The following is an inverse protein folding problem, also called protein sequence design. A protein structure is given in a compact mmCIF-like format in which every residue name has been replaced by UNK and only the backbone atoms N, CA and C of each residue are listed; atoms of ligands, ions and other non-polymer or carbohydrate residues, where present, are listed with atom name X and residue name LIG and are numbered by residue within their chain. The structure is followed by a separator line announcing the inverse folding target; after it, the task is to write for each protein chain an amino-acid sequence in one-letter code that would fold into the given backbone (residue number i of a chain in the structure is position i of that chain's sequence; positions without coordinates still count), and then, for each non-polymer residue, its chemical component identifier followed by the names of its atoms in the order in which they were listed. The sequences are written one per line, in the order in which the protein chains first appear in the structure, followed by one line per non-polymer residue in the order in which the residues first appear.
data_IF_262941349308
#
_entry.id   IF_262941349308
#
_cell.length_a   1.000
_cell.length_b   1.000
_cell.length_c   1.000
_cell.angle_alpha   90.00
_cell.angle_beta   90.00
_cell.angle_gamma   90.00
#
_symmetry.space_group_name_H-M   'P 1'
#
loop_
_entity.id
_entity.type
_entity.pdbx_description
1 polymer ?
#
# COMPACT_ATOMS: atom_id res chain seq x y z
N UNK A 1 -0.53 11.52 -23.89
CA UNK A 1 -0.26 10.07 -23.63
C UNK A 1 -1.13 9.14 -23.59
N UNK A 2 -1.33 8.30 -24.08
CA UNK A 2 -2.30 7.16 -24.21
C UNK A 2 -1.52 6.27 -22.78
N UNK A 3 -2.63 6.06 -22.25
CA UNK A 3 -2.54 4.77 -20.94
C UNK A 3 -2.30 3.98 -21.49
N UNK A 4 -2.03 3.27 -22.04
CA UNK A 4 -1.70 1.80 -23.22
C UNK A 4 -0.48 2.39 -23.83
N UNK A 5 0.21 3.38 -23.99
CA UNK A 5 0.87 3.52 -24.34
C UNK A 5 2.47 3.93 -23.33
N UNK A 6 1.85 4.28 -21.86
CA UNK A 6 2.69 4.32 -20.66
C UNK A 6 3.08 2.76 -20.39
N UNK A 7 1.30 1.54 -20.24
CA UNK A 7 1.60 0.32 -19.91
C UNK A 7 3.11 -0.38 -20.63
N UNK A 8 3.06 -0.36 -21.90
CA UNK A 8 4.05 -1.08 -22.63
C UNK A 8 5.37 -0.96 -22.34
N UNK A 9 5.63 0.53 -21.24
CA UNK A 9 7.33 0.62 -21.02
C UNK A 9 7.15 0.96 -19.51
N UNK A 10 5.86 0.74 -18.65
CA UNK A 10 6.11 1.14 -17.47
C UNK A 10 6.47 0.46 -16.61
N UNK A 11 7.66 1.01 -15.54
CA UNK A 11 8.19 -0.17 -14.39
C UNK A 11 7.30 -0.50 -13.58
N UNK A 12 6.77 -1.41 -14.08
CA UNK A 12 5.51 -2.03 -12.98
C UNK A 12 6.18 -2.96 -11.63
N UNK A 13 5.95 -2.91 -11.02
CA UNK A 13 6.44 -3.62 -9.61
C UNK A 13 5.70 -4.97 -9.87
N UNK A 14 6.76 -5.98 -9.08
CA UNK A 14 6.37 -7.38 -8.84
C UNK A 14 6.54 -7.42 -7.15
N UNK A 15 5.33 -7.03 -6.56
CA UNK A 15 5.58 -7.70 -5.37
C UNK A 15 5.76 -9.21 -5.10
N UNK A 16 6.24 -9.25 -4.00
CA UNK A 16 6.87 -10.96 -3.49
C UNK A 16 5.52 -11.44 -3.46
N UNK A 17 5.57 -12.63 -3.71
CA UNK A 17 4.75 -13.85 -3.85
C UNK A 17 3.60 -13.28 -4.94
N UNK A 18 4.27 -12.85 -6.42
CA UNK A 18 3.40 -11.94 -7.02
C UNK A 18 1.91 -12.92 -7.67
N UNK A 19 2.12 -14.14 -8.06
CA UNK A 19 0.83 -14.94 -8.08
C UNK A 19 -0.26 -15.53 -7.16
N UNK A 20 0.17 -15.19 -5.89
CA UNK A 20 -0.67 -15.22 -4.52
C UNK A 20 -1.56 -13.74 -4.45
N UNK A 21 -1.55 -13.08 -5.32
CA UNK A 21 -1.79 -11.41 -5.42
C UNK A 21 -3.55 -11.50 -5.86
N UNK A 22 -4.12 -10.50 -5.32
CA UNK A 22 -5.49 -9.91 -5.74
C UNK A 22 -5.16 -9.10 -6.77
N UNK A 23 -5.54 -8.59 -7.83
CA UNK A 23 -5.55 -7.24 -8.07
C UNK A 23 -6.86 -6.43 -8.32
N UNK A 24 -7.26 -5.23 -8.24
CA UNK A 24 -8.24 -4.51 -8.56
C UNK A 24 -7.89 -3.25 -9.16
N UNK A 25 -9.21 -3.03 -10.18
CA UNK A 25 -8.96 -2.15 -11.57
C UNK A 25 -10.04 -0.97 -11.29
N UNK A 26 -9.88 0.04 -11.78
CA UNK A 26 -10.98 1.09 -12.03
C UNK A 26 -10.59 1.97 -12.94
N UNK A 27 -11.83 2.10 -13.64
CA UNK A 27 -11.76 2.76 -14.78
C UNK A 27 -12.97 3.76 -14.89
N UNK A 28 -12.96 5.19 -15.45
CA UNK A 28 -13.87 5.74 -15.91
C UNK A 28 -15.20 6.20 -14.69
N UNK A 29 -14.17 6.34 -13.42
CA UNK A 29 -15.00 6.39 -12.22
C UNK A 29 -15.94 5.11 -12.11
N UNK A 30 -15.72 4.13 -13.10
CA UNK A 30 -16.55 2.77 -12.89
C UNK A 30 -16.57 2.02 -11.27
N UNK A 31 -17.22 1.01 -10.79
CA UNK A 31 -17.18 0.26 -9.66
C UNK A 31 -15.66 -0.54 -9.76
N UNK A 32 -15.09 -0.85 -8.85
CA UNK A 32 -13.85 -1.39 -8.88
C UNK A 32 -13.94 -3.18 -9.45
N UNK A 33 -13.15 -3.21 -10.63
CA UNK A 33 -13.67 -4.41 -10.63
C UNK A 33 -12.20 -5.03 -10.09
N UNK A 34 -12.46 -6.24 -9.08
CA UNK A 34 -12.01 -7.22 -8.08
C UNK A 34 -11.72 -8.66 -8.55
N UNK A 35 -11.18 -9.22 -7.51
CA UNK A 35 -10.93 -11.08 -7.44
C UNK A 35 -10.21 -11.54 -9.22
N UNK A 36 -9.54 -10.64 -9.84
CA UNK A 36 -8.03 -10.77 -10.66
C UNK A 36 -7.13 -11.13 -9.83
N UNK A 37 -6.12 -12.22 -10.69
CA UNK A 37 -4.80 -12.33 -10.41
C UNK A 37 -4.21 -12.57 -11.63
N UNK A 38 -2.79 -13.06 -11.67
CA UNK A 38 -2.41 -13.28 -12.97
C UNK A 38 -1.06 -14.02 -12.04
N UNK A 39 -0.52 -14.51 -13.41
CA UNK A 39 0.62 -15.75 -13.25
C UNK A 39 2.05 -15.19 -13.48
N UNK A 40 2.04 -14.08 -14.20
CA UNK A 40 3.28 -12.90 -14.16
C UNK A 40 3.25 -11.63 -14.25
N UNK A 41 3.96 -10.38 -14.31
CA UNK A 41 3.66 -9.07 -14.59
C UNK A 41 3.43 -8.84 -16.19
N UNK A 42 3.87 -9.90 -17.01
CA UNK A 42 3.69 -10.05 -18.33
C UNK A 42 2.59 -9.78 -18.51
N UNK A 43 1.95 -10.91 -17.95
CA UNK A 43 0.15 -11.17 -18.25
C UNK A 43 -0.43 -9.63 -17.74
N UNK A 44 -0.12 -9.21 -16.44
CA UNK A 44 -0.52 -8.18 -16.46
C UNK A 44 -0.89 -6.89 -16.93
N UNK A 45 0.58 -7.17 -17.45
CA UNK A 45 1.43 -5.71 -18.21
C UNK A 45 -0.20 -5.90 -19.57
N UNK A 46 0.04 -7.09 -20.53
CA UNK A 46 -0.83 -6.99 -21.17
C UNK A 46 -2.26 -6.77 -21.07
N UNK A 47 -2.93 -7.27 -19.69
CA UNK A 47 -4.25 -6.71 -19.46
C UNK A 47 -4.40 -5.07 -19.45
N UNK A 48 -3.48 -4.63 -18.95
CA UNK A 48 -3.23 -3.39 -18.60
C UNK A 48 -3.23 -2.42 -19.88
N UNK A 49 -2.56 -2.89 -21.07
CA UNK A 49 -2.41 -2.26 -22.38
C UNK A 49 -3.73 -1.87 -23.08
N UNK A 50 -4.71 -2.83 -22.57
CA UNK A 50 -5.69 -3.81 -23.78
C UNK A 50 -6.68 -2.90 -23.24
N UNK A 51 -6.70 -3.06 -21.29
CA UNK A 51 -7.96 -2.31 -20.62
C UNK A 51 -7.66 -0.86 -20.59
N UNK A 52 -6.43 -0.25 -20.36
CA UNK A 52 -6.04 0.96 -20.27
C UNK A 52 -7.10 1.42 -18.61
N UNK A 53 -6.91 0.75 -17.37
CA UNK A 53 -7.07 1.98 -16.15
C UNK A 53 -6.76 2.94 -16.04
N UNK A 54 -7.87 3.53 -15.02
CA UNK A 54 -7.27 4.60 -14.44
C UNK A 54 -6.11 4.61 -13.16
N UNK A 55 -6.63 3.24 -12.41
CA UNK A 55 -6.19 3.02 -11.30
C UNK A 55 -6.04 1.86 -11.07
N UNK A 56 -5.24 1.34 -10.55
CA UNK A 56 -4.61 -0.26 -10.82
C UNK A 56 -4.05 -0.58 -9.80
N UNK A 57 -4.15 -1.78 -8.48
CA UNK A 57 -4.04 -2.03 -7.15
C UNK A 57 -3.98 -3.27 -6.98
N UNK A 58 -3.22 -4.19 -6.24
CA UNK A 58 -2.56 -4.96 -5.70
C UNK A 58 -3.32 -5.48 -4.08
N UNK A 59 -3.11 -6.34 -3.34
CA UNK A 59 -3.59 -6.62 -1.81
C UNK A 59 -2.21 -6.70 -1.44
N UNK A 60 -2.03 -6.37 -0.44
CA UNK A 60 -0.98 -6.54 0.70
C UNK A 60 -1.66 -8.17 1.24
N UNK A 61 -2.35 -8.30 1.29
CA UNK A 61 -2.37 -10.04 1.72
C UNK A 61 -2.27 -10.98 0.49
N UNK A 62 -1.97 -12.08 0.85
CA UNK A 62 -1.12 -13.58 0.13
C UNK A 62 -2.49 -14.24 0.10
N UNK A 63 -2.64 -15.12 -1.37
CA UNK A 63 -4.02 -15.68 -0.69
C UNK A 63 -3.43 -17.58 -1.86
N UNK A 64 -3.56 -17.97 -1.68
CA UNK A 64 -3.46 -19.70 -2.32
C UNK A 64 -4.66 -19.29 -3.46
N UNK A 65 -5.68 -18.86 -2.95
CA UNK A 65 -6.38 -18.83 -4.54
C UNK A 65 -6.93 -17.36 -4.89
N UNK A 66 -6.34 -16.40 -5.18
CA UNK A 66 -6.56 -14.75 -4.85
C UNK A 66 -7.68 -14.45 -5.47
N UNK A 67 -7.87 -15.13 -6.81
CA UNK A 67 -9.47 -15.06 -7.54
C UNK A 67 -10.57 -15.39 -7.09
N UNK A 68 -10.49 -16.13 -6.06
CA UNK A 68 -11.36 -16.63 -5.45
C UNK A 68 -12.62 -15.46 -4.91
N UNK A 69 -14.11 -15.84 -5.11
CA UNK A 69 -14.97 -15.01 -4.97
C UNK A 69 -16.42 -16.35 -4.09
N UNK A 70 -16.62 -15.77 -3.23
CA UNK A 70 -16.60 -13.98 -2.52
C UNK A 70 -16.04 -14.24 -1.73
N UNK A 71 -15.79 -12.68 -0.62
CA UNK A 71 -13.99 -12.19 -0.28
C UNK A 71 -14.21 -13.41 1.30
N UNK A 72 -15.02 -13.78 1.68
CA UNK A 72 -14.99 -14.74 2.74
C UNK A 72 -14.75 -16.09 2.41
N UNK A 73 -14.58 -16.70 1.21
CA UNK A 73 -14.20 -17.84 0.37
C UNK A 73 -12.34 -17.92 0.13
N UNK A 74 -11.96 -16.34 -0.55
CA UNK A 74 -10.39 -15.85 -0.64
C UNK A 74 -9.97 -15.92 1.09
N UNK A 75 -10.81 -15.69 1.86
CA UNK A 75 -10.23 -15.65 3.02
C UNK A 75 -9.79 -16.87 4.15
N UNK A 76 -10.24 -17.66 3.89
CA UNK A 76 -10.44 -19.00 3.86
C UNK A 76 -8.77 -19.42 3.31
N UNK A 77 -8.39 -18.88 2.18
CA UNK A 77 -7.21 -19.53 1.73
C UNK A 77 -6.01 -18.24 1.99
N UNK A 78 -6.36 -17.54 2.99
CA UNK A 78 -5.20 -16.68 3.41
C UNK A 78 -3.69 -17.44 3.83
N UNK A 79 -2.81 -16.92 3.52
CA UNK A 79 -1.09 -17.38 3.38
C UNK A 79 -0.33 -16.41 3.92
N UNK A 80 -0.36 -14.57 4.42
CA UNK A 80 -0.17 -14.12 4.67
C UNK A 80 -0.46 -12.44 4.18
N UNK A 81 0.08 -11.91 4.96
CA UNK A 81 0.14 -10.30 4.09
C UNK A 81 1.27 -9.54 4.88
N UNK A 82 1.61 -8.95 4.03
CA UNK A 82 2.91 -7.28 4.20
C UNK A 82 2.29 -6.34 5.20
N UNK A 83 2.73 -6.12 5.83
CA UNK A 83 2.45 -4.91 6.59
C UNK A 83 2.61 -3.44 5.74
N UNK A 84 1.62 -2.77 5.63
CA UNK A 84 1.60 -1.22 4.78
C UNK A 84 1.51 -0.18 5.73
N UNK A 85 2.05 0.95 5.76
CA UNK A 85 1.41 2.20 5.80
C UNK A 85 1.52 3.13 5.14
N UNK A 86 0.14 4.01 5.08
CA UNK A 86 -0.09 4.93 4.38
C UNK A 86 0.20 6.55 4.88
N UNK A 87 0.56 7.67 4.72
CA UNK A 87 0.47 9.08 5.02
C UNK A 87 -0.06 9.56 4.10
N UNK A 88 -1.40 9.82 4.19
CA UNK A 88 -2.12 10.85 3.50
C UNK A 88 -1.96 11.91 3.42
N UNK A 89 -1.25 13.65 3.34
CA UNK A 89 -1.23 14.70 3.95
C UNK A 89 -2.80 15.20 4.42
N UNK A 90 -3.46 14.79 3.71
CA UNK A 90 -5.00 15.23 4.06
C UNK A 90 -5.37 14.86 5.10
N UNK A 91 -4.74 13.55 5.98
CA UNK A 91 -5.18 13.22 7.66
C UNK A 91 -4.12 13.91 8.53
N UNK A 92 -2.80 14.73 7.52
CA UNK A 92 -2.09 15.44 8.63
C UNK A 92 -2.21 16.91 9.17
N UNK A 93 -2.37 16.90 10.82
CA UNK A 93 -2.45 18.10 10.87
C UNK A 93 -1.58 19.40 10.12
N UNK A 94 -0.72 19.18 9.61
CA UNK A 94 0.04 20.15 8.61
C UNK A 94 -0.18 19.55 6.98
N UNK A 95 -1.80 19.47 6.22
CA UNK A 95 -1.63 19.02 5.39
C UNK A 95 -1.01 19.72 4.30
N UNK A 96 0.34 19.00 3.89
CA UNK A 96 1.19 19.46 2.97
C UNK A 96 2.40 18.34 1.90
N UNK A 97 1.72 18.25 1.04
CA UNK A 97 3.20 17.42 0.73
C UNK A 97 4.63 17.16 1.40
N UNK A 98 4.99 18.01 1.52
CA UNK A 98 6.52 18.58 2.43
C UNK A 98 6.48 17.79 3.75
N UNK A 99 5.20 17.50 4.43
CA UNK A 99 5.06 17.48 5.79
C UNK A 99 4.49 15.91 5.76
N UNK A 100 3.91 15.26 4.95
CA UNK A 100 3.83 13.76 4.33
C UNK A 100 4.86 13.13 4.43
N UNK A 101 6.11 14.33 3.27
CA UNK A 101 7.42 13.23 3.20
C UNK A 101 8.40 13.33 3.92
N UNK A 102 8.18 14.35 5.09
CA UNK A 102 8.99 14.36 6.23
C UNK A 102 8.40 13.56 7.39
N UNK A 103 7.09 13.08 7.57
CA UNK A 103 6.46 12.46 8.44
C UNK A 103 7.05 10.55 7.78
N UNK A 104 6.89 10.52 6.69
CA UNK A 104 7.19 9.15 5.75
C UNK A 104 9.29 8.63 5.83
N UNK A 105 9.55 10.40 5.77
CA UNK A 105 10.78 9.29 5.82
C UNK A 105 11.60 9.49 7.47
N UNK A 106 10.40 9.94 8.36
CA UNK A 106 10.91 9.30 10.06
C UNK A 106 10.32 7.96 10.25
N UNK A 107 9.32 8.08 9.25
CA UNK A 107 8.33 6.59 9.24
C UNK A 107 9.59 5.78 8.95
N UNK A 108 10.31 5.39 7.97
CA UNK A 108 10.96 5.08 7.48
C UNK A 108 12.63 4.39 8.62
N UNK A 109 12.94 5.48 8.85
CA UNK A 109 13.79 5.63 10.10
C UNK A 109 13.39 5.21 11.32
N UNK A 110 12.26 5.28 11.58
CA UNK A 110 11.56 4.24 12.59
C UNK A 110 11.45 2.89 12.57
N UNK A 111 10.98 2.30 11.36
CA UNK A 111 10.94 1.47 11.08
C UNK A 111 12.25 0.62 11.15
N UNK A 112 13.29 0.63 10.31
CA UNK A 112 14.51 -0.05 10.20
C UNK A 112 15.14 0.59 11.78
N UNK A 113 15.30 1.51 12.19
CA UNK A 113 16.32 1.19 13.38
C UNK A 113 15.87 1.23 14.67
N UNK A 114 14.27 1.49 14.97
CA UNK A 114 14.14 1.34 16.26
C UNK A 114 13.17 -0.02 16.08
N UNK A 115 12.42 -0.61 14.97
CA UNK A 115 12.02 -2.11 14.86
C UNK A 115 12.42 -3.07 13.87
N UNK A 116 13.84 -3.02 13.51
CA UNK A 116 14.87 -3.82 12.63
C UNK A 116 13.71 -4.41 11.65
N UNK A 117 12.95 -3.91 11.12
CA UNK A 117 12.57 -4.19 9.68
C UNK A 117 13.40 -4.09 8.83
N UNK A 118 13.77 -5.16 7.77
CA UNK A 118 14.98 -5.12 6.36
C UNK A 118 14.14 -4.90 5.42
N UNK A 119 12.99 -5.57 5.01
CA UNK A 119 12.49 -5.61 3.51
C UNK A 119 11.42 -4.54 3.54
N UNK A 120 11.93 -3.70 3.26
CA UNK A 120 11.38 -2.35 3.26
C UNK A 120 11.19 -1.40 1.67
N UNK A 121 10.07 -1.15 0.99
CA UNK A 121 9.65 -0.69 -0.01
C UNK A 121 9.13 0.53 0.47
N UNK A 122 9.59 1.76 -0.45
CA UNK A 122 9.19 3.42 -0.23
C UNK A 122 8.16 3.74 -1.09
N UNK A 123 7.60 4.30 -1.31
CA UNK A 123 6.72 4.54 -2.50
C UNK A 123 5.79 5.94 -2.67
N UNK A 124 6.17 6.81 -3.66
CA UNK A 124 5.06 8.35 -4.00
C UNK A 124 4.16 7.33 -4.93
N UNK A 125 2.51 7.71 -3.60
CA UNK A 125 1.70 7.46 -3.84
C UNK A 125 0.94 7.48 -5.62
N UNK A 126 1.70 9.02 -6.31
CA UNK A 126 1.73 9.51 -7.46
C UNK A 126 0.29 10.53 -7.12
N UNK A 127 -0.20 10.52 -5.80
CA UNK A 127 -0.92 11.66 -5.62
C UNK A 127 -0.85 12.55 -4.05
N UNK A 128 -1.09 12.71 -2.80
CA UNK A 128 -1.35 12.90 -2.07
C UNK A 128 -0.26 12.27 -0.82
N UNK A 129 0.66 11.32 -0.92
CA UNK A 129 0.79 10.60 0.29
C UNK A 129 2.00 9.61 -0.26
N UNK A 130 2.38 8.71 0.46
CA UNK A 130 3.44 8.06 0.56
C UNK A 130 3.27 6.55 1.26
N UNK A 131 4.17 6.04 0.69
CA UNK A 131 3.26 4.33 1.36
C UNK A 131 4.58 3.23 1.59
N UNK A 132 4.40 3.03 2.50
CA UNK A 132 5.69 2.00 2.93
C UNK A 132 5.32 0.48 3.02
N UNK A 133 5.76 -0.46 2.42
CA UNK A 133 5.54 -1.94 2.37
C UNK A 133 6.76 -2.35 3.36
N UNK A 134 6.55 -3.40 4.19
CA UNK A 134 7.16 -3.97 5.19
C UNK A 134 7.32 -5.37 4.58
N UNK A 135 8.15 -6.44 4.13
CA UNK A 135 7.65 -7.62 3.53
C UNK A 135 8.97 -8.60 4.14
N UNK A 136 9.16 -7.93 5.38
CA UNK A 136 9.88 -9.05 6.50
C UNK A 136 8.82 -9.96 6.24
N UNK A 137 9.66 -11.82 6.92
CA UNK A 137 8.52 -12.81 6.94
C UNK A 137 7.60 -12.55 8.26
N UNK A 138 8.43 -12.16 9.53
CA UNK A 138 7.99 -12.00 10.70
C UNK A 138 6.90 -10.76 10.09
N UNK A 139 6.18 -10.55 9.77
CA UNK A 139 5.03 -9.57 9.32
C UNK A 139 3.93 -10.53 9.11
N UNK A 140 4.14 -11.27 8.20
CA UNK A 140 3.40 -12.13 7.45
C UNK A 140 2.55 -12.79 7.95
N UNK A 141 2.63 -13.39 9.13
CA UNK A 141 1.37 -14.06 9.91
C UNK A 141 0.38 -13.37 10.66
N UNK A 142 1.26 -12.07 10.93
CA UNK A 142 0.01 -10.70 12.03
C UNK A 142 -1.08 -10.65 12.11
N UNK A 143 -1.93 -10.57 13.13
CA UNK A 143 -3.24 -10.51 12.84
C UNK A 143 -3.99 -8.58 12.81
N UNK A 144 -5.19 -8.90 12.52
CA UNK A 144 -5.31 -7.14 13.68
C UNK A 144 -5.23 -6.73 14.11
N UNK A 145 -5.32 -7.46 15.40
CA UNK A 145 -4.69 -7.16 16.78
C UNK A 145 -3.39 -6.63 16.87
N UNK A 146 -1.94 -7.42 16.82
CA UNK A 146 -0.80 -7.16 16.22
C UNK A 146 -0.76 -5.72 15.51
N UNK A 147 -1.40 -5.82 14.36
CA UNK A 147 -1.13 -4.67 13.06
C UNK A 147 -1.52 -3.61 14.07
N UNK A 148 -2.62 -3.56 14.83
CA UNK A 148 -3.03 -2.21 15.54
C UNK A 148 -2.08 -1.92 16.96
N UNK A 149 -1.39 -2.67 17.41
CA UNK A 149 -0.73 -2.82 18.77
C UNK A 149 0.87 -1.62 17.76
N UNK A 150 0.93 -2.56 16.69
CA UNK A 150 2.54 -1.68 15.96
C UNK A 150 1.46 -0.36 15.35
N UNK A 151 0.34 -0.21 14.95
CA UNK A 151 -0.48 1.06 14.44
C UNK A 151 0.04 2.31 15.53
N UNK A 152 -0.61 1.77 16.68
CA UNK A 152 -0.67 2.59 18.00
C UNK A 152 1.25 3.08 17.98
N UNK A 153 2.07 2.00 18.12
CA UNK A 153 3.10 2.96 18.50
C UNK A 153 3.71 3.73 17.75
N UNK A 154 2.95 4.23 16.49
CA UNK A 154 3.27 5.58 16.03
C UNK A 154 2.34 6.34 16.53
N UNK A 155 1.12 6.30 17.43
CA UNK A 155 0.25 7.36 17.60
C UNK A 155 0.75 8.27 19.10
N UNK A 156 -0.40 9.28 19.50
CA UNK A 156 0.07 9.81 20.58
C UNK A 156 -0.07 9.07 22.40
N UNK A 157 1.07 8.82 23.12
CA UNK A 157 0.50 9.15 24.51
C UNK A 157 -0.30 9.84 24.64
N UNK A 158 -1.76 8.76 25.73
CA UNK A 158 -2.85 9.54 26.73
C UNK A 158 -2.32 9.48 27.63
N UNK A 159 -2.06 10.04 28.70
CA UNK A 159 -2.06 9.81 29.86
C UNK A 159 -3.51 9.72 30.81
N UNK A 160 -3.44 8.38 31.39
CA UNK A 160 -5.20 8.73 32.43
C UNK A 160 -5.44 10.06 33.04
N UNK A 161 -4.39 11.06 33.32
CA UNK A 161 -4.66 12.50 33.36
C UNK A 161 -4.80 13.26 32.42
N UNK A 162 -4.86 12.70 31.35
CA UNK A 162 -5.37 13.67 30.04
C UNK A 162 -4.04 14.72 29.43
N UNK A 163 -2.91 14.76 30.19
CA UNK A 163 -1.95 15.07 29.41
C UNK A 163 -1.13 14.62 28.27
N UNK A 164 -0.94 15.25 27.60
CA UNK A 164 -0.12 14.62 26.37
C UNK A 164 1.22 14.31 26.62
N UNK A 165 2.14 13.00 26.10
CA UNK A 165 3.05 12.87 26.63
C UNK A 165 3.78 13.16 24.73
N UNK A 166 4.86 13.54 24.36
CA UNK A 166 5.39 13.74 23.00
C UNK A 166 6.17 11.87 22.82
N UNK A 167 5.17 11.48 22.02
CA UNK A 167 6.09 10.24 21.37
C UNK A 167 7.01 10.96 20.49
N UNK A 168 8.26 9.92 20.89
CA UNK A 168 9.59 10.57 19.86
C UNK A 168 9.47 9.99 18.67
N UNK A 169 8.58 8.83 18.77
CA UNK A 169 8.23 8.00 17.20
C UNK A 169 6.85 8.31 16.62
N UNK A 170 6.41 9.48 17.20
CA UNK A 170 5.08 9.90 16.75
C UNK A 170 4.87 10.09 15.03
N UNK A 171 4.16 9.21 14.37
CA UNK A 171 4.11 9.73 13.03
C UNK A 171 2.44 9.40 13.02
N UNK A 172 1.77 10.55 11.64
CA UNK A 172 0.38 10.45 11.47
C UNK A 172 0.43 9.74 10.25
N UNK A 173 0.30 8.55 10.57
CA UNK A 173 -0.17 7.14 9.79
C UNK A 173 -1.45 6.87 9.51
N UNK A 174 -2.11 6.44 8.47
CA UNK A 174 -3.54 5.91 8.60
C UNK A 174 -3.64 4.24 9.11
N UNK A 175 -3.93 4.45 9.91
CA UNK A 175 -3.70 3.13 11.39
C UNK A 175 -4.98 2.07 10.66
N UNK A 176 -5.68 2.67 9.38
CA UNK A 176 -7.32 1.41 9.08
C UNK A 176 -6.37 1.09 7.80
N UNK A 177 -5.63 1.71 7.26
CA UNK A 177 -4.98 0.83 6.22
C UNK A 177 -3.52 0.24 6.85
N UNK A 178 -3.00 -0.02 7.89
CA UNK A 178 -1.91 -0.47 8.51
C UNK A 178 -2.76 -1.76 8.94
N UNK A 179 -3.95 -1.71 9.68
CA UNK A 179 -4.66 -2.17 10.43
C UNK A 179 -5.20 -3.46 10.11
N UNK A 180 -6.11 -3.33 8.50
CA UNK A 180 -6.88 -3.99 7.47
C UNK A 180 -5.80 -4.17 6.57
N UNK A 181 -5.73 -5.82 6.81
CA UNK A 181 -4.77 -6.67 6.08
C UNK A 181 -5.61 -6.96 4.81
N UNK A 182 -6.80 -6.43 4.42
CA UNK A 182 -7.49 -6.88 3.23
C UNK A 182 -7.83 -6.16 2.07
N UNK A 183 -7.14 -5.03 2.28
CA UNK A 183 -6.73 -3.49 1.57
C UNK A 183 -6.24 -4.03 0.52
N UNK A 184 -6.77 -3.26 -1.03
CA UNK A 184 -5.82 -3.26 -1.81
C UNK A 184 -5.00 -1.81 -1.86
N UNK A 185 -3.75 -1.84 -2.26
CA UNK A 185 -2.94 -0.64 -2.48
C UNK A 185 -2.62 -0.36 -3.53
N UNK A 186 -2.11 0.88 -4.12
CA UNK A 186 -2.00 1.33 -5.34
C UNK A 186 -0.72 0.43 -5.57
N UNK A 187 -0.34 -0.01 -6.72
CA UNK A 187 0.58 -0.78 -7.79
C UNK A 187 1.68 0.52 -8.05
N UNK A 188 2.79 0.50 -7.52
CA UNK A 188 3.55 0.67 -7.90
C UNK A 188 4.37 0.89 -9.56
N UNK A 189 4.37 1.56 -10.49
CA UNK A 189 4.83 1.77 -11.84
C UNK A 189 3.33 1.99 -12.02
N UNK A 190 2.19 1.88 -12.02
CA UNK A 190 1.07 2.36 -12.37
C UNK A 190 -0.03 4.09 -12.01
N UNK A 191 -0.26 4.16 -13.00
CA UNK A 191 -0.82 5.56 -13.23
C UNK A 191 -1.85 5.65 -11.91
N UNK A 192 -1.83 7.29 -11.95
CA UNK A 192 -2.59 7.64 -10.91
C UNK A 192 -3.74 8.50 -11.63
N UNK A 193 -4.01 8.43 -12.32
CA UNK A 193 -5.40 9.17 -13.46
C UNK A 193 -6.46 10.19 -12.89
N UNK A 194 -6.32 11.30 -12.74
CA UNK A 194 -7.67 12.05 -12.38
C UNK A 194 -7.54 12.77 -13.52
N UNK A 195 -9.25 13.77 -13.65
CA UNK A 195 -9.59 14.32 -14.86
C UNK A 195 -8.49 15.44 -14.88
N UNK A 196 -7.68 15.90 -13.95
CA UNK A 196 -6.21 17.00 -14.45
C UNK A 196 -5.05 16.47 -14.21
N UNK A 197 -4.71 15.24 -14.03
CA UNK A 197 -3.53 14.99 -13.75
C UNK A 197 -3.45 13.36 -14.21
N UNK A 198 -1.99 13.07 -14.77
CA UNK A 198 -1.90 11.41 -14.81
C UNK A 198 -0.50 11.12 -14.15
N UNK A 199 -0.34 10.92 -12.57
CA UNK A 199 0.96 11.02 -12.44
C UNK A 199 1.30 9.56 -11.67
N UNK A 200 2.47 8.86 -11.92
CA UNK A 200 2.91 7.38 -11.55
C UNK A 200 3.09 7.48 -10.31
N UNK A 201 2.45 6.35 -9.91
CA UNK A 201 3.03 5.17 -8.32
C UNK A 201 4.29 5.23 -8.48
N UNK A 202 5.20 5.95 -8.07
CA UNK A 202 6.82 5.32 -7.80
C UNK A 202 7.47 5.12 -6.77
N UNK A 203 8.13 3.74 -7.06
CA UNK A 203 9.40 3.63 -6.21
C UNK A 203 10.10 4.77 -5.46
N UNK A 204 10.54 5.10 -4.19
CA UNK A 204 11.88 5.63 -4.08
C UNK A 204 12.78 4.58 -3.35
N UNK A 205 12.17 4.00 -3.05
CA UNK A 205 13.44 2.91 -2.75
C UNK A 205 13.22 1.42 -2.40
N UNK A 206 13.48 0.16 -2.67
CA UNK A 206 13.67 -0.63 -2.12
C UNK A 206 14.52 -1.50 -1.43
N UNK A 207 13.85 -2.62 -1.36
CA UNK A 207 14.39 -3.77 -0.57
C UNK A 207 15.47 -4.03 -1.03
#
# INVERSE_FOLDING_TARGET
MRTSDYYMKAPLYEPPDFVNREFGFRKNGEKMVRHKAFSSVQKLRTFLIETSPDHVYFSSSKYAVPAAYPMEDKKKSWIGSDLVFDIDYDHLKRPTLREAKKQSEKLMLILKDNLGFRKLLYVDSGSRGFHVHVHDECVQKLGNPERREIADFFGHYKTKCGRNIINPNWVEIDTVVTTDFTRLIRLPGSLNIKPDSARPCAIISGP
#
